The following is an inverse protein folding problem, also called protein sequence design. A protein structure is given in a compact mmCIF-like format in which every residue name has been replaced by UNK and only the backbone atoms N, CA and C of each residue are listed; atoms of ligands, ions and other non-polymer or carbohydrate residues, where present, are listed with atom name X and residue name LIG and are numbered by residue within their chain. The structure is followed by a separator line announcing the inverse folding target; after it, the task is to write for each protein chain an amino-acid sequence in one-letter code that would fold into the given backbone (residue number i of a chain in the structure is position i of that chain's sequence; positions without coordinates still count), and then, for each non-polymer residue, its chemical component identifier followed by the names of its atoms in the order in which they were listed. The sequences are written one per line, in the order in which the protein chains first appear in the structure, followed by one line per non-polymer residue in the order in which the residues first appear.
data_IF_469878359478
#
_entry.id   IF_469878359478
#
_cell.length_a   1.000
_cell.length_b   1.000
_cell.length_c   1.000
_cell.angle_alpha   90.00
_cell.angle_beta   90.00
_cell.angle_gamma   90.00
#
_symmetry.space_group_name_H-M   'P 1'
#
loop_
_entity.id
_entity.type
_entity.pdbx_description
1 polymer ?
#
# COMPACT_ATOMS: atom_id res chain seq x y z
N UNK A 1 17.33 16.40 8.39
CA UNK A 1 16.51 16.33 7.95
C UNK A 1 16.08 14.78 7.11
N UNK A 2 14.27 14.85 7.05
CA UNK A 2 13.74 13.30 6.92
C UNK A 2 14.80 12.31 5.60
N UNK A 3 15.53 11.12 6.15
CA UNK A 3 15.77 10.20 5.21
C UNK A 3 14.82 9.99 3.82
N UNK A 4 14.05 10.14 3.92
CA UNK A 4 12.75 9.76 2.70
C UNK A 4 11.98 11.32 2.49
N UNK A 5 11.84 11.97 1.40
CA UNK A 5 10.84 12.99 1.40
C UNK A 5 9.37 12.51 0.96
N UNK A 6 9.17 11.21 0.34
CA UNK A 6 7.83 10.58 -0.08
C UNK A 6 7.95 8.91 0.84
N UNK A 7 6.34 8.94 0.83
CA UNK A 7 6.00 7.68 0.89
C UNK A 7 5.25 7.10 0.10
N UNK A 8 5.03 6.25 -0.93
CA UNK A 8 3.92 5.64 -1.87
C UNK A 8 3.33 4.39 -1.01
N UNK A 9 2.09 4.53 -0.86
CA UNK A 9 1.33 3.05 -1.08
C UNK A 9 1.58 2.14 -2.59
N UNK A 10 2.46 0.99 -2.80
CA UNK A 10 1.68 0.65 -4.01
C UNK A 10 -0.18 -0.67 -3.82
N UNK A 11 -0.95 0.05 -4.45
CA UNK A 11 -2.32 -0.74 -3.54
C UNK A 11 -2.45 -2.24 -4.04
N UNK A 12 -1.56 -3.43 -3.85
CA UNK A 12 -2.36 -4.63 -3.77
C UNK A 12 -3.74 -4.50 -2.62
N UNK A 13 -3.49 -3.86 -1.89
CA UNK A 13 -4.69 -3.38 -1.17
C UNK A 13 -4.43 -1.89 -0.56
N UNK A 14 -5.83 -2.18 0.60
CA UNK A 14 -5.67 -0.38 1.11
C UNK A 14 -5.35 -0.96 2.16
N UNK A 15 -4.41 -1.43 2.86
CA UNK A 15 -3.55 -1.80 4.12
C UNK A 15 -2.55 -0.85 3.84
N UNK A 16 -1.64 -0.05 3.23
CA UNK A 16 -0.54 0.33 3.79
C UNK A 16 -1.18 1.89 4.04
N UNK A 17 -1.83 2.11 2.87
CA UNK A 17 -2.59 3.22 2.93
C UNK A 17 -3.14 3.91 4.01
N UNK A 18 -3.86 3.39 4.61
CA UNK A 18 -4.85 3.01 6.17
C UNK A 18 -3.92 3.20 7.16
N UNK A 19 -2.78 2.33 6.75
CA UNK A 19 -1.65 2.51 8.37
C UNK A 19 -1.30 3.88 8.22
N UNK A 20 -0.67 4.55 6.82
CA UNK A 20 -0.22 5.97 6.78
C UNK A 20 -1.10 6.53 7.46
N UNK A 21 -2.61 6.63 7.05
CA UNK A 21 -3.55 8.17 7.38
C UNK A 21 -3.70 7.51 8.97
N UNK A 22 -3.87 6.52 9.32
CA UNK A 22 -4.28 6.22 11.06
C UNK A 22 -3.65 7.00 11.72
N UNK A 23 -1.94 6.74 11.25
CA UNK A 23 -1.06 7.52 12.86
C UNK A 23 -0.85 8.82 12.03
N UNK A 24 -1.61 9.58 11.36
CA UNK A 24 -0.83 10.61 10.59
C UNK A 24 -0.08 11.00 10.19
N UNK A 25 0.56 10.00 9.64
CA UNK A 25 1.67 9.72 8.19
C UNK A 25 1.62 10.86 7.14
N UNK A 26 0.57 10.83 6.90
CA UNK A 26 -0.30 11.39 5.90
C UNK A 26 0.44 13.27 5.88
N UNK A 27 0.29 13.21 7.00
CA UNK A 27 0.19 15.25 7.19
C UNK A 27 1.88 15.48 6.95
N UNK A 28 2.63 14.66 7.39
CA UNK A 28 4.27 14.96 6.55
C UNK A 28 4.22 14.44 5.31
N UNK A 29 3.48 13.94 4.73
CA UNK A 29 3.88 12.73 2.84
C UNK A 29 2.78 13.38 2.32
N UNK A 30 2.18 14.45 2.40
CA UNK A 30 0.91 14.70 1.62
C UNK A 30 0.50 14.09 0.39
N UNK A 31 1.28 13.70 -0.71
CA UNK A 31 0.58 13.61 -1.55
C UNK A 31 0.16 12.36 -2.11
N UNK A 32 -1.22 12.12 -3.07
CA UNK A 32 -1.49 10.62 -2.91
C UNK A 32 -1.62 10.85 -3.99
N UNK A 33 -1.11 9.29 -4.47
CA UNK A 33 -0.35 8.62 -5.88
C UNK A 33 -1.83 7.80 -6.00
N UNK A 34 -1.52 7.43 -7.83
CA UNK A 34 -2.40 6.59 -8.71
C UNK A 34 -2.78 5.54 -8.24
N UNK A 35 -2.20 4.39 -6.67
CA UNK A 35 -2.41 3.55 -6.30
C UNK A 35 -3.28 3.74 -5.16
N UNK A 36 -3.35 5.06 -4.76
CA UNK A 36 -3.96 5.18 -3.46
C UNK A 36 -4.86 5.29 -3.72
N UNK A 37 -6.02 4.11 -3.00
CA UNK A 37 -7.02 4.06 -2.85
C UNK A 37 -7.92 3.38 -3.90
N UNK A 38 -6.46 2.69 -4.55
CA UNK A 38 -7.83 1.67 -5.38
C UNK A 38 -6.57 -0.03 -5.45
N UNK A 39 -7.02 -0.85 -5.90
CA UNK A 39 -6.58 -2.25 -5.31
C UNK A 39 -6.13 -2.48 -7.32
N UNK A 40 -5.08 -2.97 -7.44
CA UNK A 40 -4.27 -3.20 -8.46
C UNK A 40 -3.13 -4.57 -7.64
N UNK A 41 -3.61 -5.23 -9.24
CA UNK A 41 -3.07 -6.80 -8.89
C UNK A 41 -1.21 -6.18 -8.75
N UNK A 42 -0.37 -6.97 -8.18
CA UNK A 42 1.06 -6.61 -8.06
C UNK A 42 1.73 -6.63 -9.42
N UNK A 43 1.60 -7.52 -10.26
CA UNK A 43 1.78 -7.65 -11.58
C UNK A 43 1.65 -6.68 -12.62
N UNK A 44 0.37 -5.66 -12.16
CA UNK A 44 -0.04 -4.79 -12.69
C UNK A 44 0.06 -3.58 -12.17
N UNK A 45 0.53 -3.37 -11.18
CA UNK A 45 1.57 -2.51 -10.74
C UNK A 45 2.63 -2.25 -11.29
N UNK A 46 3.54 -3.02 -11.77
CA UNK A 46 4.83 -3.21 -11.92
C UNK A 46 4.71 -3.07 -13.70
N UNK A 47 3.62 -3.98 -14.13
CA UNK A 47 3.21 -3.28 -15.89
C UNK A 47 2.57 -2.12 -15.84
N UNK A 48 1.99 -1.54 -15.10
CA UNK A 48 1.48 0.21 -14.92
C UNK A 48 3.02 1.14 -15.11
N UNK A 49 3.91 1.07 -13.79
CA UNK A 49 5.09 1.63 -14.14
C UNK A 49 6.22 1.63 -15.20
N UNK A 50 5.94 0.02 -15.70
CA UNK A 50 6.83 -0.18 -16.43
C UNK A 50 6.81 0.54 -18.11
N UNK A 51 5.51 0.18 -18.47
CA UNK A 51 4.84 1.08 -19.76
C UNK A 51 4.13 2.15 -19.67
N UNK A 52 4.50 3.04 -18.45
CA UNK A 52 4.27 4.44 -17.89
C UNK A 52 2.50 5.30 -18.37
N UNK A 53 2.03 3.85 -17.13
CA UNK A 53 0.56 3.86 -17.46
C UNK A 53 -0.24 3.60 -18.62
N UNK A 54 0.21 3.31 -19.64
CA UNK A 54 -0.17 2.94 -20.69
C UNK A 54 -2.07 2.16 -20.86
N UNK A 55 -2.51 2.60 -21.65
CA UNK A 55 -4.33 2.20 -21.43
C UNK A 55 -4.90 2.15 -20.16
N UNK A 56 -4.06 2.61 -18.86
CA UNK A 56 -4.44 2.88 -17.61
C UNK A 56 -6.04 3.57 -17.40
N UNK A 57 -6.42 4.43 -17.88
CA UNK A 57 -7.58 5.06 -18.13
C UNK A 57 -8.72 4.35 -19.44
N UNK A 58 -8.16 3.21 -20.04
CA UNK A 58 -9.45 2.44 -20.71
C UNK A 58 -9.77 1.80 -20.14
N UNK A 59 -11.17 1.46 -20.90
CA UNK A 59 -12.07 0.42 -20.46
C UNK A 59 -12.47 0.18 -19.26
N UNK A 60 -12.67 1.71 -18.40
CA UNK A 60 -12.70 1.92 -16.88
C UNK A 60 -14.83 1.66 -17.02
N UNK A 61 -15.14 1.00 -16.51
CA UNK A 61 -16.84 1.06 -15.89
C UNK A 61 -16.90 0.84 -14.96
N UNK A 62 -18.49 1.21 -14.54
CA UNK A 62 -18.73 1.64 -12.99
C UNK A 62 -20.04 0.55 -12.85
N UNK A 63 -19.34 -0.23 -12.20
CA UNK A 63 -20.64 -1.07 -12.00
C UNK A 63 -20.63 -1.32 -10.10
N UNK A 64 -22.07 -1.98 -9.30
CA UNK A 64 -21.85 -2.28 -7.78
C UNK A 64 -21.08 -1.48 -7.07
N UNK A 65 -21.27 -0.07 -7.40
CA UNK A 65 -20.87 1.48 -6.92
C UNK A 65 -19.59 1.36 -6.82
N UNK A 66 -18.72 0.95 -7.49
CA UNK A 66 -17.55 1.12 -7.85
C UNK A 66 -17.18 1.60 -9.33
N UNK A 67 -15.33 1.81 -9.31
CA UNK A 67 -15.32 1.69 -10.84
C UNK A 67 -13.87 0.33 -10.96
N UNK A 68 -14.19 -0.22 -11.96
CA UNK A 68 -13.45 -1.16 -12.61
C UNK A 68 -12.36 -0.94 -13.78
N UNK A 69 -11.32 -1.15 -13.61
CA UNK A 69 -10.38 -1.11 -15.03
C UNK A 69 -9.91 -2.71 -15.39
N UNK A 70 -9.09 -2.30 -16.56
CA UNK A 70 -8.59 -3.39 -17.20
C UNK A 70 -7.62 -4.39 -16.38
N UNK A 71 -7.86 -5.57 -16.15
CA UNK A 71 -6.52 -6.34 -15.47
C UNK A 71 -7.15 -6.44 -13.91
N UNK A 72 -8.30 -6.47 -13.91
CA UNK A 72 -8.34 -6.90 -12.34
C UNK A 72 -8.46 -5.69 -10.89
N UNK A 73 -8.17 -4.12 -11.54
CA UNK A 73 -8.34 -3.02 -11.36
C UNK A 73 -9.43 -2.65 -10.80
N UNK A 74 -9.53 -1.82 -9.38
CA UNK A 74 -10.51 -1.85 -8.39
C UNK A 74 -10.89 -0.71 -7.80
N UNK A 75 -11.39 0.83 -8.23
CA UNK A 75 -11.35 1.74 -8.28
C UNK A 75 -12.54 2.01 -6.99
N UNK A 76 -12.00 1.47 -5.57
CA UNK A 76 -13.20 1.67 -4.54
C UNK A 76 -13.69 2.07 -3.68
N UNK A 77 -12.99 3.69 -3.84
CA UNK A 77 -12.27 5.04 -2.89
C UNK A 77 -13.00 5.99 -3.58
N UNK A 78 -13.40 5.88 -5.12
CA UNK A 78 -13.23 6.76 -5.35
C UNK A 78 -15.04 7.93 -5.13
N UNK A 79 -15.20 9.21 -5.22
CA UNK A 79 -16.19 9.81 -4.80
C UNK A 79 -17.19 10.11 -5.93
N UNK A 80 -16.76 9.91 -6.71
CA UNK A 80 -17.60 10.24 -8.03
C UNK A 80 -18.26 9.06 -8.74
N UNK A 81 -19.10 8.85 -9.50
CA UNK A 81 -19.94 8.30 -10.36
C UNK A 81 -19.74 8.59 -11.72
N UNK A 82 -19.28 9.59 -11.68
CA UNK A 82 -18.33 10.39 -13.29
C UNK A 82 -17.38 10.06 -13.25
N UNK A 83 -17.25 8.92 -14.47
CA UNK A 83 -16.02 8.49 -15.65
C UNK A 83 -15.13 9.77 -15.83
N UNK A 84 -15.64 10.97 -16.37
CA UNK A 84 -14.61 11.90 -16.84
C UNK A 84 -13.87 12.51 -15.98
N UNK A 85 -14.76 12.70 -14.97
CA UNK A 85 -13.96 12.71 -13.28
C UNK A 85 -12.92 12.24 -13.25
N UNK A 86 -13.15 11.36 -12.64
CA UNK A 86 -12.05 10.40 -12.46
C UNK A 86 -10.90 9.81 -13.25
N UNK A 87 -11.24 10.21 -14.68
CA UNK A 87 -10.05 10.04 -15.58
C UNK A 87 -9.63 11.32 -15.26
N UNK A 88 -9.63 12.21 -15.40
CA UNK A 88 -8.84 13.46 -14.79
C UNK A 88 -8.49 13.61 -13.72
N UNK A 89 -8.97 12.86 -12.66
CA UNK A 89 -8.20 12.62 -11.53
C UNK A 89 -6.63 12.03 -11.31
N UNK A 90 -7.42 10.36 -12.35
CA UNK A 90 -6.19 9.31 -12.45
C UNK A 90 -4.75 10.31 -13.10
N UNK A 91 -5.40 10.65 -14.27
CA UNK A 91 -4.49 11.58 -14.90
C UNK A 91 -3.51 12.63 -14.21
N UNK A 92 -3.96 13.05 -13.42
CA UNK A 92 -3.47 14.06 -12.38
C UNK A 92 -2.09 13.93 -11.27
N UNK A 93 -3.29 12.47 -10.69
CA UNK A 93 -2.12 11.13 -10.04
C UNK A 93 -1.29 10.83 -10.85
N UNK A 94 -1.54 10.42 -11.84
CA UNK A 94 -0.30 9.61 -12.64
C UNK A 94 0.68 10.87 -12.75
N UNK A 95 0.58 12.35 -13.21
CA UNK A 95 1.59 13.02 -13.45
C UNK A 95 2.15 13.33 -12.22
N UNK A 96 1.21 13.42 -11.17
CA UNK A 96 2.33 13.86 -9.78
C UNK A 96 3.23 12.36 -9.48
N UNK A 97 3.09 11.32 -9.86
CA UNK A 97 3.24 9.59 -9.06
C UNK A 97 5.20 10.20 -10.53
N UNK A 98 4.66 10.63 -11.39
CA UNK A 98 5.62 10.74 -12.72
C UNK A 98 7.01 11.96 -11.98
N UNK A 99 6.29 13.29 -11.80
CA UNK A 99 7.23 13.98 -11.28
C UNK A 99 7.88 13.87 -10.18
N UNK A 100 7.17 12.48 -9.34
CA UNK A 100 7.68 12.18 -7.60
C UNK A 100 8.40 11.04 -8.10
N UNK A 101 8.93 10.35 -8.74
CA UNK A 101 9.89 9.56 -9.44
C UNK A 101 11.02 9.97 -9.75
N UNK A 102 11.03 11.13 -10.67
CA UNK A 102 11.97 12.26 -11.23
C UNK A 102 12.37 12.85 -10.39
N UNK A 103 12.38 12.95 -8.51
CA UNK A 103 13.18 13.79 -7.80
C UNK A 103 14.18 12.85 -7.86
N UNK A 104 15.15 13.71 -7.22
CA UNK A 104 16.58 13.14 -6.77
C UNK A 104 16.59 12.77 -5.08
N UNK A 105 15.38 12.98 -4.63
CA UNK A 105 14.84 12.60 -3.02
C UNK A 105 14.88 11.07 -3.32
N UNK A 106 15.01 10.30 -1.72
CA UNK A 106 14.47 8.93 -1.48
C UNK A 106 13.09 8.68 -1.38
N UNK A 107 12.36 7.91 -2.20
CA UNK A 107 11.35 7.57 -2.06
C UNK A 107 10.82 6.15 -0.95
N UNK A 108 10.13 5.95 0.05
CA UNK A 108 9.99 4.34 0.75
C UNK A 108 8.42 4.07 -0.41
N UNK A 109 8.27 3.14 -0.99
CA UNK A 109 7.43 2.57 -1.26
C UNK A 109 6.43 1.36 -0.32
N UNK A 110 5.61 1.27 -0.12
CA UNK A 110 4.86 0.21 0.79
C UNK A 110 4.06 -0.25 -0.27
N UNK A 111 4.10 -2.15 0.16
CA UNK A 111 3.44 -3.02 -0.24
C UNK A 111 2.67 -3.99 1.09
N UNK A 112 1.28 -4.12 0.61
CA UNK A 112 1.19 -5.33 1.21
C UNK A 112 0.64 -6.99 0.28
N UNK A 113 1.63 -8.00 0.83
CA UNK A 113 1.55 -8.76 0.01
C UNK A 113 0.68 -9.57 0.62
N UNK A 114 -0.18 -10.05 -0.07
CA UNK A 114 -1.12 -11.25 0.58
C UNK A 114 -1.35 -12.43 0.15
N UNK A 115 0.15 -13.07 0.22
CA UNK A 115 0.51 -14.54 -0.20
C UNK A 115 0.83 -15.39 0.86
N UNK A 116 0.06 -16.69 1.24
CA UNK A 116 0.85 -17.24 2.17
C UNK A 116 2.42 -17.94 2.09
N UNK A 117 2.79 -17.65 1.16
CA UNK A 117 4.56 -18.16 0.85
C UNK A 117 5.13 -16.65 0.95
N UNK A 118 6.45 -16.78 1.73
CA UNK A 118 7.45 -15.98 2.18
C UNK A 118 7.95 -15.24 0.65
N UNK A 119 8.36 -15.72 -0.48
CA UNK A 119 8.79 -15.36 -1.62
C UNK A 119 7.69 -14.26 -1.99
N UNK A 120 8.41 -13.10 -2.19
CA UNK A 120 8.34 -12.09 -2.68
C UNK A 120 9.11 -11.55 -3.48
N UNK A 121 8.47 -11.28 -5.49
CA UNK A 121 9.13 -11.18 -6.10
C UNK A 121 9.60 -9.44 -6.48
N UNK A 122 10.40 -9.42 -5.74
CA UNK A 122 11.12 -7.95 -5.79
C UNK A 122 11.69 -7.23 -6.81
N UNK A 123 12.09 -8.49 -7.87
CA UNK A 123 12.89 -8.32 -8.71
C UNK A 123 11.96 -8.07 -9.70
N UNK A 124 10.89 -8.18 -9.80
CA UNK A 124 10.00 -7.42 -10.65
C UNK A 124 9.39 -5.71 -10.58
N UNK A 125 9.29 -5.89 -9.08
CA UNK A 125 9.33 -4.24 -9.08
C UNK A 125 10.63 -3.20 -9.31
N UNK A 126 11.75 -4.03 -8.84
CA UNK A 126 12.78 -3.09 -9.05
C UNK A 126 13.28 -3.64 -10.89
N UNK A 127 13.10 -3.88 -11.47
CA UNK A 127 12.96 -4.10 -12.83
C UNK A 127 12.61 -3.10 -13.53
N UNK A 128 10.76 -3.20 -12.94
CA UNK A 128 10.22 -1.99 -13.37
C UNK A 128 10.14 -0.35 -13.38
N UNK A 129 10.73 0.08 -11.85
CA UNK A 129 11.39 0.91 -11.21
C UNK A 129 13.01 1.38 -12.00
N UNK A 130 13.61 0.63 -12.14
CA UNK A 130 14.93 0.33 -12.71
C UNK A 130 14.91 0.92 -14.05
N UNK A 131 14.15 0.41 -14.81
CA UNK A 131 14.48 0.66 -16.35
C UNK A 131 13.82 1.93 -16.28
N UNK A 132 12.27 2.37 -15.82
CA UNK A 132 11.84 3.36 -16.25
C UNK A 132 12.56 4.41 -15.42
N UNK A 133 12.80 4.68 -14.49
CA UNK A 133 13.40 5.81 -13.84
C UNK A 133 15.16 5.27 -12.80
N UNK A 134 16.41 5.15 -13.83
CA UNK A 134 17.68 4.19 -13.11
C UNK A 134 17.96 5.21 -12.26
N UNK A 135 17.60 6.26 -11.92
CA UNK A 135 18.60 7.13 -11.75
C UNK A 135 17.65 7.33 -9.97
N UNK A 136 16.78 6.69 -9.43
CA UNK A 136 15.51 6.72 -8.66
C UNK A 136 16.40 6.50 -7.18
N UNK A 137 16.35 6.91 -5.93
CA UNK A 137 16.96 6.43 -5.01
C UNK A 137 15.56 5.66 -4.21
N UNK A 138 15.47 4.50 -3.32
CA UNK A 138 14.46 3.84 -2.94
C UNK A 138 14.66 2.99 -1.85
N UNK A 139 13.62 2.90 -1.44
CA UNK A 139 13.49 1.59 -0.51
C UNK A 139 12.08 1.20 -0.83
N UNK A 140 12.24 -0.82 -0.39
CA UNK A 140 10.67 -1.46 -0.96
C UNK A 140 10.59 -1.99 0.48
N UNK A 141 9.53 -1.31 1.53
CA UNK A 141 8.97 -2.31 2.18
C UNK A 141 7.91 -3.26 2.25
N UNK A 142 7.86 -4.28 2.56
CA UNK A 142 6.83 -5.72 2.06
C UNK A 142 6.38 -6.23 3.35
N UNK A 143 5.29 -5.84 3.91
CA UNK A 143 4.55 -6.46 4.84
C UNK A 143 3.73 -7.50 4.63
N UNK A 144 3.56 -8.89 5.05
CA UNK A 144 3.02 -9.59 4.62
C UNK A 144 2.28 -10.02 6.09
N UNK A 145 0.86 -10.75 6.20
CA UNK A 145 0.10 -11.60 7.52
C UNK A 145 -0.26 -12.63 7.04
N UNK A 146 0.15 -13.70 6.13
CA UNK A 146 -0.74 -14.42 5.88
C UNK A 146 0.02 -15.73 5.83
N UNK A 147 1.19 -15.72 6.18
CA UNK A 147 2.33 -16.73 6.55
C UNK A 147 2.40 -16.87 8.01
N UNK A 148 2.40 -17.95 8.42
CA UNK A 148 2.48 -18.27 9.75
C UNK A 148 4.09 -18.03 10.41
N UNK A 149 4.51 -18.36 10.01
CA UNK A 149 6.81 -17.81 10.67
C UNK A 149 6.32 -16.23 10.84
N UNK A 150 6.92 -15.66 11.55
CA UNK A 150 7.34 -14.49 12.21
C UNK A 150 9.13 -14.47 11.32
N UNK A 151 8.80 -13.77 10.08
CA UNK A 151 9.78 -13.37 9.28
C UNK A 151 10.44 -12.19 9.30
N UNK A 152 11.69 -11.50 9.08
CA UNK A 152 12.20 -10.03 8.17
C UNK A 152 13.44 -10.54 8.11
N UNK A 153 13.49 -9.81 6.78
CA UNK A 153 14.74 -9.48 6.03
C UNK A 153 14.53 -8.40 5.45
N UNK A 154 16.38 -7.90 5.75
CA UNK A 154 16.46 -6.37 5.51
C UNK A 154 17.88 -6.26 4.41
N UNK A 155 17.68 -5.56 3.70
CA UNK A 155 18.80 -5.39 2.53
C UNK A 155 18.58 -4.10 2.11
N UNK A 156 19.73 -3.44 1.42
CA UNK A 156 20.16 -1.77 1.39
C UNK A 156 18.97 -1.27 1.14
N UNK A 157 18.36 -1.84 0.24
CA UNK A 157 16.79 -1.25 -1.01
C UNK A 157 15.85 -1.81 -0.17
N UNK A 158 15.24 -3.11 0.70
CA UNK A 158 14.38 -3.89 0.36
C UNK A 158 14.05 -4.18 1.86
N UNK A 159 12.78 -4.30 2.78
CA UNK A 159 12.56 -4.48 3.92
C UNK A 159 11.30 -5.46 3.84
N UNK A 160 11.33 -6.88 3.91
CA UNK A 160 10.53 -7.65 4.41
C UNK A 160 9.80 -8.00 5.48
N UNK A 161 8.66 -7.83 5.96
CA UNK A 161 8.39 -7.97 7.24
C UNK A 161 6.75 -9.47 7.08
N UNK A 162 7.17 -10.35 7.82
CA UNK A 162 5.95 -11.43 7.92
C UNK A 162 5.87 -11.30 9.22
N UNK A 163 4.37 -10.75 10.08
CA UNK A 163 3.59 -10.81 11.05
C UNK A 163 2.33 -11.68 10.67
N UNK A 164 1.83 -12.79 11.34
CA UNK A 164 1.21 -13.69 11.20
C UNK A 164 -0.56 -12.67 12.01
N UNK A 165 -1.41 -12.78 11.15
CA UNK A 165 -2.70 -12.61 11.42
C UNK A 165 -3.22 -13.42 12.16
N UNK A 166 -3.23 -13.53 13.65
CA UNK A 166 -4.34 -14.63 14.54
C UNK A 166 -4.57 -13.77 15.51
N UNK A 167 -5.69 -13.25 15.62
CA UNK A 167 -6.73 -12.34 16.52
C UNK A 167 -7.15 -13.99 17.49
N UNK A 168 -7.12 -14.49 16.96
CA UNK A 168 -8.15 -15.90 18.04
C UNK A 168 -7.55 -16.88 18.45
N UNK A 169 -5.92 -16.56 18.50
CA UNK A 169 -5.23 -17.49 19.14
C UNK A 169 -5.39 -19.30 17.94
N UNK A 170 -5.62 -18.52 17.36
CA UNK A 170 -6.48 -20.00 16.43
C UNK A 170 -4.99 -20.81 16.25
N UNK A 171 -4.94 -22.48 16.45
CA UNK A 171 -3.76 -23.18 16.62
C UNK A 171 -3.97 -24.88 15.24
N UNK A 172 -4.90 -24.61 14.46
CA UNK A 172 -5.38 -25.61 13.67
C UNK A 172 -5.94 -24.82 12.70
N UNK A 173 -4.45 -24.22 11.90
CA UNK A 173 -4.21 -23.38 10.10
C UNK A 173 -4.89 -24.26 8.98
N UNK A 174 -5.10 -25.57 9.25
CA UNK A 174 -5.43 -26.33 7.92
C UNK A 174 -6.32 -25.87 7.53
N UNK A 175 -7.74 -25.49 7.78
CA UNK A 175 -8.56 -25.21 7.57
C UNK A 175 -9.05 -23.90 7.87
N UNK A 176 -8.15 -22.79 7.70
CA UNK A 176 -8.60 -21.32 7.62
C UNK A 176 -9.40 -20.75 6.38
N UNK A 177 -10.42 -20.30 6.29
CA UNK A 177 -10.32 -19.49 4.91
C UNK A 177 -9.35 -17.79 5.00
N UNK A 178 -8.92 -17.73 4.23
CA UNK A 178 -8.05 -16.54 4.37
C UNK A 178 -8.64 -15.02 3.61
N UNK A 179 -9.75 -15.54 2.53
CA UNK A 179 -10.25 -14.60 1.94
C UNK A 179 -11.35 -13.73 2.93
N UNK A 180 -11.28 -14.46 4.43
CA UNK A 180 -12.03 -13.51 5.62
C UNK A 180 -11.35 -12.87 6.05
N UNK A 181 -9.77 -12.84 6.04
CA UNK A 181 -9.08 -11.99 6.58
C UNK A 181 -8.80 -10.50 5.87
N UNK A 182 -9.15 -10.61 4.78
CA UNK A 182 -8.84 -9.37 4.00
C UNK A 182 -10.11 -7.71 4.14
N UNK A 183 -11.16 -8.40 4.39
CA UNK A 183 -12.15 -7.97 4.36
C UNK A 183 -12.12 -7.51 6.08
N UNK A 184 -12.14 -8.08 6.86
CA UNK A 184 -11.98 -7.71 8.44
C UNK A 184 -10.77 -7.60 8.96
N UNK A 185 -9.91 -7.86 8.31
CA UNK A 185 -8.28 -7.20 9.17
C UNK A 185 -8.01 -5.58 9.06
N UNK A 186 -9.00 -5.00 7.69
CA UNK A 186 -7.91 -3.50 8.12
C UNK A 186 -9.42 -2.82 9.07
N UNK A 187 -10.64 -3.79 9.07
CA UNK A 187 -11.62 -3.18 10.04
C UNK A 187 -11.40 -3.56 11.66
N UNK A 188 -10.71 -4.57 12.19
CA UNK A 188 -10.09 -4.84 13.28
C UNK A 188 -9.16 -4.27 13.62
N UNK A 189 -7.95 -3.98 12.22
CA UNK A 189 -6.90 -3.14 13.28
C UNK A 189 -7.14 -1.61 13.67
N UNK A 190 -8.71 -1.11 13.62
CA UNK A 190 -9.01 0.13 13.85
C UNK A 190 -10.15 -0.24 15.47
N UNK A 191 -10.41 -1.20 15.68
CA UNK A 191 -11.35 -1.31 16.56
C UNK A 191 -10.69 -2.27 17.50
N UNK A 192 -10.03 -3.27 17.56
CA UNK A 192 -9.70 -4.04 18.68
C UNK A 192 -8.22 -3.97 19.28
N UNK A 193 -7.85 -4.04 20.35
CA UNK A 193 -6.49 -3.43 21.23
C UNK A 193 -5.80 -4.43 20.22
N UNK A 194 -5.83 -5.82 19.78
CA UNK A 194 -5.04 -6.93 19.05
C UNK A 194 -4.57 -6.14 17.62
N UNK A 195 -5.55 -5.40 16.92
CA UNK A 195 -5.45 -4.69 15.91
C UNK A 195 -4.21 -3.76 15.95
N UNK A 196 -4.61 -2.34 17.15
CA UNK A 196 -4.24 -1.66 17.35
C UNK A 196 -2.46 -2.22 17.54
N UNK A 197 -2.24 -3.04 18.45
CA UNK A 197 -0.94 -3.83 18.95
C UNK A 197 -0.41 -4.03 17.49
N UNK A 198 -1.20 -4.25 16.72
CA UNK A 198 -0.39 -5.37 15.65
C UNK A 198 -0.06 -4.19 14.30
N UNK A 199 -0.47 -3.26 14.15
CA UNK A 199 -0.85 -2.33 13.48
C UNK A 199 0.58 -1.73 13.55
N UNK A 200 1.04 -1.46 15.38
CA UNK A 200 2.05 -0.76 15.93
C UNK A 200 3.47 -1.08 15.43
N UNK A 201 3.61 -2.91 15.70
CA UNK A 201 4.36 -3.33 15.00
C UNK A 201 5.36 -3.33 13.57
N UNK A 202 4.34 -3.22 12.72
CA UNK A 202 4.39 -2.71 11.74
C UNK A 202 5.02 -1.54 11.46
N UNK A 203 4.01 -0.44 11.90
CA UNK A 203 4.50 0.82 12.15
C UNK A 203 6.02 1.18 12.68
N UNK A 204 6.41 0.28 13.16
CA UNK A 204 7.93 0.88 14.17
C UNK A 204 8.45 -0.05 13.21
N UNK A 205 8.46 -0.88 12.32
CA UNK A 205 9.66 -1.17 11.26
C UNK A 205 9.69 -0.45 10.32
N UNK A 206 8.17 0.72 9.72
CA UNK A 206 8.20 1.65 9.01
C UNK A 206 9.67 2.44 9.24
N UNK A 207 9.16 3.15 10.96
CA UNK A 207 9.89 4.72 11.42
C UNK A 207 11.30 3.81 11.35
N UNK A 208 11.76 2.83 11.91
CA UNK A 208 13.17 2.51 11.79
C UNK A 208 13.37 2.75 9.98
N UNK A 209 12.66 2.08 8.96
CA UNK A 209 13.27 2.51 7.99
C UNK A 209 13.44 4.34 7.75
N UNK A 210 12.73 4.76 7.94
CA UNK A 210 12.75 6.76 7.90
C UNK A 210 12.88 7.45 8.84
N UNK A 211 14.30 6.57 9.99
CA UNK A 211 14.88 7.53 10.69
C UNK A 211 14.05 8.52 11.81
N UNK A 212 12.76 7.51 11.78
CA UNK A 212 11.84 8.36 12.82
C UNK A 212 11.51 8.07 14.42
N UNK A 213 11.05 8.60 15.26
CA UNK A 213 10.63 8.41 16.73
C UNK A 213 9.46 7.62 16.25
N UNK A 214 8.37 6.37 16.06
CA UNK A 214 7.42 5.79 16.24
C UNK A 214 6.37 7.11 17.22
N UNK A 215 7.10 6.92 18.29
CA UNK A 215 6.14 7.71 19.43
C UNK A 215 5.49 9.38 18.77
N UNK A 216 6.44 10.41 17.61
CA UNK A 216 6.47 10.70 16.91
C UNK A 216 4.62 10.99 16.34
N UNK A 217 4.06 9.86 16.23
CA UNK A 217 2.87 9.20 15.43
C UNK A 217 1.38 9.10 15.92
N UNK A 218 0.54 9.98 16.16
CA UNK A 218 -0.33 9.92 16.68
C UNK A 218 -1.48 8.91 16.01
N UNK A 219 -1.72 7.91 17.01
CA UNK A 219 -3.21 7.37 16.27
C UNK A 219 -4.61 8.09 16.42
N UNK A 220 -4.67 8.66 15.14
CA UNK A 220 -5.84 9.21 14.79
C UNK A 220 -7.01 8.18 15.25
N UNK A 221 -7.88 8.42 16.06
CA UNK A 221 -9.24 7.43 16.85
C UNK A 221 -10.15 7.66 15.55
N UNK A 222 -10.56 8.94 14.92
CA UNK A 222 -11.34 9.46 14.38
C UNK A 222 -11.38 9.05 13.29
N UNK A 223 -10.35 8.55 12.85
CA UNK A 223 -10.05 8.08 11.53
C UNK A 223 -11.49 7.09 10.86
N UNK A 224 -12.02 6.73 9.92
CA UNK A 224 -12.86 6.30 9.81
C UNK A 224 -13.02 5.63 8.07
N UNK A 225 -12.44 4.26 8.01
CA UNK A 225 -12.14 4.17 6.85
C UNK A 225 -13.33 4.20 5.98
N UNK A 226 -14.21 4.17 6.29
CA UNK A 226 -15.68 4.49 5.24
C UNK A 226 -16.01 5.94 4.60
N UNK A 227 -15.38 6.83 5.34
CA UNK A 227 -15.99 8.06 5.72
C UNK A 227 -14.09 9.61 5.28
N UNK A 228 -13.32 8.82 5.36
CA UNK A 228 -11.75 9.78 5.48
C UNK A 228 -11.59 9.57 3.63
N UNK A 229 -11.96 8.78 2.84
CA UNK A 229 -11.57 9.26 1.38
C UNK A 229 -12.35 10.16 0.70
N UNK A 230 -11.85 11.40 1.09
CA UNK A 230 -11.75 12.63 1.08
C UNK A 230 -10.38 13.17 0.02
#
# INVERSE_FOLDING_TARGET
MSKYKYIISLGEDCFMRSLIDRYNIREKFKIRMPFDGSIHPYEEICRLIETDFLDYNNNIVWKNNNFYGSNGILMNHERTTDINILKDQLNKRIEQFKETLNCEENILFLIHNKNKNINFNFDLIQKALKNKYPNLKYHIFVFNNYNEEYYINKTENTTYLNIFWNPNNIVDFSNLNYDDINNDFICQMYITQYGIDFSLKVLKEICCILDEDYNKFTLNKNYNFGESLS
#
